data_IF_566556968947
#
_entry.id   IF_566556968947
#
_cell.length_a   1.000
_cell.length_b   1.000
_cell.length_c   1.000
_cell.angle_alpha   90.00
_cell.angle_beta   90.00
_cell.angle_gamma   90.00
#
_symmetry.space_group_name_H-M   'P 1'
#
loop_
_entity.id
_entity.type
_entity.pdbx_description
1 polymer ?
#
# COMPACT_ATOMS: atom_id res chain seq x y z
N UNK A 1 49.28 -26.75 10.95
CA UNK A 1 48.22 -27.31 11.65
C UNK A 1 48.01 -25.87 12.28
N UNK A 2 46.81 -25.16 12.15
CA UNK A 2 45.47 -25.67 12.35
C UNK A 2 44.44 -24.99 11.49
N UNK A 3 43.82 -26.33 10.89
CA UNK A 3 42.16 -25.67 9.89
C UNK A 3 40.92 -25.08 10.67
N UNK A 4 40.67 -24.04 10.33
CA UNK A 4 39.45 -23.91 10.31
C UNK A 4 38.13 -23.52 8.92
N UNK A 5 37.64 -24.56 9.02
CA UNK A 5 36.12 -24.54 9.01
C UNK A 5 35.01 -23.34 8.02
N UNK A 6 34.74 -24.28 7.00
CA UNK A 6 33.95 -23.63 6.06
C UNK A 6 32.67 -23.54 6.61
N UNK A 7 31.90 -22.45 6.77
CA UNK A 7 30.03 -22.32 6.59
C UNK A 7 29.74 -20.94 6.20
N UNK A 8 28.76 -21.12 5.80
CA UNK A 8 27.87 -20.08 4.73
C UNK A 8 27.28 -19.50 5.20
N UNK A 9 27.55 -17.82 4.18
CA UNK A 9 26.76 -16.67 4.05
C UNK A 9 26.58 -16.83 3.12
N UNK A 10 25.63 -17.66 2.20
CA UNK A 10 24.44 -16.67 1.28
C UNK A 10 24.37 -15.58 0.46
N UNK A 11 24.97 -16.44 -0.72
CA UNK A 11 24.46 -15.76 -2.15
C UNK A 11 22.94 -15.42 -2.18
N UNK A 12 22.46 -14.39 -1.31
CA UNK A 12 21.39 -13.89 -1.81
C UNK A 12 20.63 -12.74 -2.01
N UNK A 13 21.59 -11.66 -2.16
CA UNK A 13 21.38 -10.13 -2.58
C UNK A 13 22.10 -9.61 -4.27
N UNK A 14 22.40 -11.10 -4.83
CA UNK A 14 23.16 -10.37 -5.99
C UNK A 14 23.06 -11.45 -7.17
N UNK A 15 21.32 -11.78 -7.40
CA UNK A 15 21.04 -12.30 -8.55
C UNK A 15 20.10 -11.48 -9.36
N UNK A 16 20.55 -10.54 -10.66
CA UNK A 16 20.54 -9.84 -11.06
C UNK A 16 19.12 -10.07 -11.51
N UNK A 17 18.32 -11.21 -11.88
CA UNK A 17 17.62 -11.51 -12.22
C UNK A 17 16.16 -10.69 -10.92
N UNK A 18 16.67 -10.88 -9.87
CA UNK A 18 15.61 -10.89 -8.38
C UNK A 18 15.41 -9.49 -8.48
N UNK A 19 16.73 -8.85 -8.92
CA UNK A 19 16.98 -7.24 -8.94
C UNK A 19 16.18 -6.72 -9.68
N UNK A 20 16.28 -6.82 -11.17
CA UNK A 20 15.66 -7.39 -12.38
C UNK A 20 13.90 -7.37 -12.13
N UNK A 21 13.03 -8.49 -11.39
CA UNK A 21 12.25 -8.22 -11.44
C UNK A 21 11.68 -7.34 -10.37
N UNK A 22 12.00 -6.74 -9.41
CA UNK A 22 11.89 -5.89 -8.60
C UNK A 22 11.81 -4.66 -9.08
N UNK A 23 13.00 -4.73 -9.85
CA UNK A 23 13.42 -3.07 -10.65
C UNK A 23 11.78 -3.17 -11.81
N UNK A 24 11.69 -3.78 -12.58
CA UNK A 24 10.42 -4.65 -13.41
C UNK A 24 8.93 -4.04 -13.00
N UNK A 25 8.79 -4.43 -11.70
CA UNK A 25 7.79 -3.92 -10.90
C UNK A 25 7.68 -2.92 -10.53
N UNK A 26 9.09 -2.36 -10.23
CA UNK A 26 9.26 -0.84 -9.59
C UNK A 26 8.49 -0.01 -11.19
N UNK A 27 9.30 -0.55 -12.03
CA UNK A 27 9.67 -0.05 -13.58
C UNK A 27 7.72 0.07 -14.45
N UNK A 28 7.06 -1.10 -13.72
CA UNK A 28 5.45 -0.93 -13.88
C UNK A 28 4.96 0.17 -13.66
N UNK A 29 4.63 1.00 -14.83
CA UNK A 29 4.40 2.61 -14.70
C UNK A 29 3.15 2.84 -14.33
N UNK A 30 2.02 1.60 -13.83
CA UNK A 30 1.17 2.06 -12.95
C UNK A 30 1.05 1.98 -11.13
N UNK A 31 2.39 1.82 -10.79
CA UNK A 31 2.51 2.18 -9.40
C UNK A 31 3.18 3.69 -9.56
N UNK A 32 3.87 4.03 -10.20
CA UNK A 32 4.36 5.40 -10.43
C UNK A 32 3.48 6.79 -10.70
N UNK A 33 2.45 6.00 -11.35
CA UNK A 33 1.36 7.27 -11.48
C UNK A 33 0.54 7.35 -9.98
N UNK A 34 0.33 6.36 -10.01
CA UNK A 34 -0.52 6.20 -8.26
C UNK A 34 0.16 7.04 -6.85
N UNK A 35 1.40 7.29 -7.08
CA UNK A 35 2.20 7.56 -6.22
C UNK A 35 2.40 9.33 -6.41
N UNK A 36 2.51 9.31 -7.69
CA UNK A 36 2.29 10.71 -8.06
C UNK A 36 0.98 11.35 -8.05
N UNK A 37 -0.25 10.41 -8.06
CA UNK A 37 -1.62 11.20 -7.52
C UNK A 37 -1.20 11.33 -6.35
N UNK A 38 -1.52 10.52 -5.07
CA UNK A 38 -1.43 10.55 -4.11
C UNK A 38 -0.61 11.65 -3.17
N UNK A 39 0.86 11.86 -3.53
CA UNK A 39 1.65 13.14 -3.14
C UNK A 39 0.93 14.49 -3.69
N UNK A 40 0.37 14.72 -4.63
CA UNK A 40 -0.35 15.61 -5.55
C UNK A 40 -1.81 16.48 -4.38
N UNK A 41 -2.76 15.15 -4.25
CA UNK A 41 -3.87 15.56 -3.57
C UNK A 41 -3.44 15.56 -1.85
N UNK A 42 -2.70 14.74 -1.28
CA UNK A 42 -1.94 14.99 -0.09
C UNK A 42 -1.25 16.77 0.09
N UNK A 43 -0.68 17.42 -0.72
CA UNK A 43 -0.09 18.41 -0.98
C UNK A 43 -1.15 19.44 -1.06
N UNK A 44 -2.65 19.26 -1.90
CA UNK A 44 -3.34 20.04 -1.54
C UNK A 44 -4.12 20.29 -0.93
N UNK A 45 -4.45 19.31 -0.31
CA UNK A 45 -5.07 19.35 1.22
C UNK A 45 -4.65 19.80 2.42
N UNK A 46 -3.46 20.01 2.27
CA UNK A 46 -2.09 20.57 3.28
C UNK A 46 -2.16 22.00 2.93
N UNK A 47 -2.04 22.04 1.66
CA UNK A 47 -1.91 23.88 1.52
C UNK A 47 -3.55 24.24 1.50
N UNK A 48 -4.40 23.80 1.12
CA UNK A 48 -6.25 24.70 1.31
C UNK A 48 -6.55 24.51 2.54
N UNK A 49 -6.33 23.21 3.16
CA UNK A 49 -7.10 23.19 4.96
C UNK A 49 -8.52 21.93 4.26
N UNK A 50 -9.29 21.99 3.43
CA UNK A 50 -10.26 21.03 2.72
C UNK A 50 -9.93 19.86 2.39
N UNK A 51 -10.35 18.75 3.05
CA UNK A 51 -10.90 17.18 2.81
C UNK A 51 -11.45 16.83 1.87
N UNK A 52 -12.06 17.71 0.95
CA UNK A 52 -12.69 17.38 -0.32
C UNK A 52 -12.14 16.52 -1.44
N UNK A 53 -10.61 17.27 -1.32
CA UNK A 53 -9.79 17.02 -2.35
C UNK A 53 -9.34 15.90 -2.25
N UNK A 54 -9.18 14.97 -3.47
CA UNK A 54 -9.00 13.51 -3.95
C UNK A 54 -8.58 13.19 -4.78
N UNK A 55 -8.45 11.71 -5.31
CA UNK A 55 -7.84 11.17 -6.29
C UNK A 55 -8.84 11.26 -7.98
N UNK A 56 -8.54 11.98 -8.38
CA UNK A 56 -9.47 11.66 -9.83
C UNK A 56 -9.07 10.89 -10.79
N UNK A 57 -10.33 9.58 -10.25
CA UNK A 57 -9.94 8.27 -11.12
C UNK A 57 -10.85 7.65 -12.65
N UNK A 58 -11.26 9.39 -12.88
CA UNK A 58 -12.40 9.47 -13.86
C UNK A 58 -11.48 10.47 -14.87
N UNK A 59 -10.45 11.15 -14.92
CA UNK A 59 -9.23 11.69 -15.60
C UNK A 59 -10.22 13.47 -16.08
N UNK A 60 -11.12 13.26 -15.31
CA UNK A 60 -11.59 14.51 -16.04
C UNK A 60 -11.00 15.96 -15.35
N UNK A 61 -9.96 16.04 -14.58
CA UNK A 61 -9.25 17.41 -14.60
C UNK A 61 -9.93 17.79 -13.49
N UNK A 62 -10.14 17.71 -13.03
CA UNK A 62 -11.15 17.91 -11.43
C UNK A 62 -10.89 16.97 -10.22
N UNK A 63 -9.97 17.63 -8.95
CA UNK A 63 -10.02 16.77 -8.15
C UNK A 63 -10.61 17.34 -6.81
N UNK A 64 -11.76 17.97 -6.57
CA UNK A 64 -13.22 18.10 -6.16
C UNK A 64 -13.68 17.05 -6.14
N UNK A 65 -14.13 16.21 -4.78
CA UNK A 65 -14.87 14.99 -4.69
C UNK A 65 -16.42 15.65 -4.65
N UNK A 66 -16.62 17.00 -4.09
CA UNK A 66 -17.89 17.40 -3.81
C UNK A 66 -18.79 17.80 -5.56
N UNK A 67 -17.39 18.32 -6.12
CA UNK A 67 -18.01 18.88 -7.62
C UNK A 67 -17.87 17.50 -8.53
N UNK A 68 -17.31 16.72 -8.37
CA UNK A 68 -17.73 15.65 -8.80
C UNK A 68 -18.63 14.61 -8.77
N UNK A 69 -19.43 14.58 -7.71
CA UNK A 69 -20.11 13.98 -6.75
C UNK A 69 -20.15 12.80 -6.21
N UNK A 70 -18.76 12.59 -5.91
CA UNK A 70 -18.43 11.55 -5.38
C UNK A 70 -18.90 11.57 -3.87
N UNK A 71 -19.51 11.04 -3.50
CA UNK A 71 -20.10 11.33 -1.98
C UNK A 71 -20.43 10.03 -1.10
N UNK A 72 -20.01 9.96 -0.10
CA UNK A 72 -20.12 8.94 0.48
C UNK A 72 -20.96 9.38 2.13
N UNK A 73 -21.75 8.57 3.31
CA UNK A 73 -21.92 8.43 4.08
C UNK A 73 -21.31 8.17 4.99
N UNK A 74 -21.03 9.19 6.49
CA UNK A 74 -19.97 9.35 7.48
C UNK A 74 -20.42 8.31 7.82
N UNK A 75 -21.69 7.39 7.76
CA UNK A 75 -21.83 6.08 8.58
C UNK A 75 -21.29 4.72 8.01
N UNK A 76 -21.33 5.12 6.35
CA UNK A 76 -20.45 3.98 6.13
C UNK A 76 -18.64 4.24 6.25
N UNK A 77 -18.53 4.92 6.27
CA UNK A 77 -16.95 5.14 6.67
C UNK A 77 -16.26 4.75 8.14
N UNK A 78 -17.01 5.23 8.74
CA UNK A 78 -16.85 4.73 9.99
C UNK A 78 -17.37 2.94 10.45
N UNK A 79 -17.87 2.46 9.73
CA UNK A 79 -18.81 1.36 9.61
C UNK A 79 -16.86 0.72 9.03
N UNK A 80 -16.45 0.97 7.86
CA UNK A 80 -14.93 0.14 7.03
C UNK A 80 -14.07 0.27 8.12
N UNK A 81 -13.80 1.74 9.08
CA UNK A 81 -12.81 1.65 9.73
C UNK A 81 -12.79 0.60 10.84
N UNK A 82 -14.61 0.09 11.34
CA UNK A 82 -14.53 -0.50 12.39
C UNK A 82 -14.52 -1.83 12.09
N UNK A 83 -14.91 -2.43 10.71
CA UNK A 83 -14.93 -3.49 10.28
C UNK A 83 -13.28 -4.01 9.97
N UNK A 84 -12.89 -2.96 9.43
CA UNK A 84 -10.92 -3.70 9.54
C UNK A 84 -10.72 -3.67 10.58
N UNK A 85 -10.84 -2.97 12.04
CA UNK A 85 -10.45 -3.22 12.87
C UNK A 85 -10.54 -4.36 13.75
N UNK A 86 -11.68 -4.76 13.64
CA UNK A 86 -12.48 -5.81 13.85
C UNK A 86 -12.00 -7.07 13.26
N UNK A 87 -11.54 -7.10 11.69
CA UNK A 87 -11.20 -8.16 11.25
C UNK A 87 -9.21 -8.27 11.94
N UNK A 88 -8.41 -7.21 12.33
CA UNK A 88 -7.17 -7.11 12.34
C UNK A 88 -7.58 -7.41 13.75
N UNK A 89 -8.19 -7.53 15.04
CA UNK A 89 -8.46 -8.38 16.35
C UNK A 89 -8.52 -9.28 16.10
N UNK A 90 -9.24 -10.01 15.16
CA UNK A 90 -9.32 -11.73 15.04
C UNK A 90 -8.52 -11.95 14.83
N UNK A 91 -7.46 -11.73 13.65
CA UNK A 91 -6.43 -12.01 13.33
C UNK A 91 -5.53 -12.22 14.32
N UNK A 92 -5.07 -11.19 14.64
CA UNK A 92 -4.34 -10.99 16.00
C UNK A 92 -4.69 -12.10 17.40
N UNK A 93 -5.46 -12.27 17.46
CA UNK A 93 -6.30 -12.96 18.47
C UNK A 93 -5.70 -14.92 17.99
N UNK A 94 -5.20 -15.19 17.13
CA UNK A 94 -5.09 -16.17 16.72
C UNK A 94 -3.85 -16.53 17.03
N UNK A 95 -3.67 -17.76 18.11
CA UNK A 95 -2.41 -17.84 18.40
C UNK A 95 -2.05 -19.18 18.07
N UNK A 96 -3.22 -19.71 17.37
CA UNK A 96 -2.25 -21.42 16.77
C UNK A 96 -2.80 -21.63 15.49
N UNK A 97 -2.41 -22.18 14.51
CA UNK A 97 -3.06 -22.33 13.47
C UNK A 97 -2.40 -23.84 12.90
N UNK A 98 -3.71 -24.58 13.70
CA UNK A 98 -3.39 -26.38 13.20
C UNK A 98 -3.51 -26.58 11.53
N UNK A 99 -2.89 -27.16 11.25
CA UNK A 99 -3.14 -27.77 9.85
C UNK A 99 -3.68 -29.65 10.18
N UNK A 100 -4.93 -29.57 9.28
CA UNK A 100 -4.88 -31.23 9.49
C UNK A 100 -4.23 -32.10 8.92
N UNK A 101 -3.74 -32.68 9.69
CA UNK A 101 -3.24 -34.74 9.03
C UNK A 101 -4.27 -35.11 8.77
#
# INVERSE_FOLDING_TARGET
MAARSQRGQSQATSDPAIVASVKEVLRSTEFSQILSAIVKDAAKQAATGDPAFGIDCMATGNMNMRDQHVIESLRSKRQQLLLATQLVKMILKIDDVRQPN
#
